data_IF_848638208887
#
_entry.id   IF_848638208887
#
_cell.length_a   1.000
_cell.length_b   1.000
_cell.length_c   1.000
_cell.angle_alpha   90.00
_cell.angle_beta   90.00
_cell.angle_gamma   90.00
#
_symmetry.space_group_name_H-M   'P 1'
#
loop_
_entity.id
_entity.type
_entity.pdbx_description
1 polymer ?
#
# COMPACT_ATOMS: atom_id res chain seq x y z
N UNK A 1 -23.96 -5.30 -4.74
CA UNK A 1 -22.90 -4.86 -4.87
C UNK A 1 -23.04 -3.80 -4.20
N UNK A 2 -21.75 -4.19 -3.25
CA UNK A 2 -21.32 -3.04 -2.43
C UNK A 2 -20.81 -1.58 -3.21
N UNK A 3 -21.19 -0.59 -2.89
CA UNK A 3 -20.55 0.43 -3.17
C UNK A 3 -19.46 0.63 -3.05
N UNK A 4 -18.61 1.41 -4.10
CA UNK A 4 -17.13 1.80 -4.02
C UNK A 4 -16.45 2.14 -3.08
N UNK A 5 -17.50 3.47 -2.38
CA UNK A 5 -17.17 4.47 -1.49
C UNK A 5 -17.03 3.46 -0.15
N UNK A 6 -18.46 2.57 -0.06
CA UNK A 6 -18.35 1.60 1.10
C UNK A 6 -17.35 1.00 1.30
N UNK A 7 -16.75 0.14 0.46
CA UNK A 7 -15.68 -0.39 0.52
C UNK A 7 -14.60 0.43 0.74
N UNK A 8 -13.64 1.42 0.21
CA UNK A 8 -12.77 2.09 0.67
C UNK A 8 -13.31 2.72 1.98
N UNK A 9 -14.70 3.27 2.47
CA UNK A 9 -14.57 3.67 4.36
C UNK A 9 -14.15 2.24 5.00
N UNK A 10 -14.62 1.14 4.65
CA UNK A 10 -13.98 -0.34 5.31
C UNK A 10 -12.69 -0.61 5.49
N UNK A 11 -11.98 -0.03 4.37
CA UNK A 11 -10.39 -0.07 4.09
C UNK A 11 -9.86 1.18 5.34
N UNK A 12 -10.43 1.67 5.14
CA UNK A 12 -10.13 3.00 6.20
C UNK A 12 -9.77 2.78 7.51
N UNK A 13 -11.49 2.16 7.90
CA UNK A 13 -11.81 1.63 9.37
C UNK A 13 -10.59 0.23 9.46
N UNK A 14 -10.03 0.16 8.77
CA UNK A 14 -9.16 -0.97 9.01
C UNK A 14 -9.82 -2.53 9.10
N UNK A 15 -11.52 -2.67 7.98
CA UNK A 15 -12.26 -4.08 8.22
C UNK A 15 -11.34 -5.09 8.25
N UNK A 16 -11.00 -5.99 9.08
CA UNK A 16 -10.66 -7.22 8.70
C UNK A 16 -11.04 -8.03 7.02
N UNK A 17 -12.46 -8.14 7.09
CA UNK A 17 -13.30 -9.16 6.80
C UNK A 17 -13.12 -8.19 5.09
N UNK A 18 -12.91 -6.79 5.19
CA UNK A 18 -12.76 -6.44 3.60
C UNK A 18 -11.58 -6.86 3.07
N UNK A 19 -10.65 -6.97 3.59
CA UNK A 19 -9.11 -7.38 2.92
C UNK A 19 -9.81 -9.03 2.43
N UNK A 20 -10.45 -9.89 3.39
CA UNK A 20 -10.50 -11.02 2.26
C UNK A 20 -11.53 -11.56 1.30
N UNK A 21 -12.69 -10.30 1.58
CA UNK A 21 -13.27 -10.01 0.32
C UNK A 21 -12.48 -9.50 -0.91
N UNK A 22 -11.64 -8.77 -0.51
CA UNK A 22 -11.32 -8.41 -2.32
C UNK A 22 -10.19 -9.04 -2.41
N UNK A 23 -9.75 -9.46 -1.61
CA UNK A 23 -8.38 -10.85 -1.92
C UNK A 23 -9.39 -11.90 -2.89
N UNK A 24 -10.32 -12.16 -2.39
CA UNK A 24 -11.41 -13.18 -3.65
C UNK A 24 -11.78 -12.85 -4.41
N UNK A 25 -12.32 -11.64 -4.43
CA UNK A 25 -12.98 -10.50 -5.81
C UNK A 25 -11.55 -9.94 -6.75
N UNK A 26 -11.68 -11.03 -8.07
CA UNK A 26 -10.65 -10.85 -9.15
C UNK A 26 -11.33 -9.10 -9.83
N UNK A 27 -12.75 -9.07 -9.80
CA UNK A 27 -12.79 -7.45 -10.29
C UNK A 27 -12.22 -6.28 -9.39
N UNK A 28 -12.00 -6.54 -7.89
CA UNK A 28 -11.64 -5.44 -7.46
C UNK A 28 -9.78 -4.96 -7.56
N UNK A 29 -9.28 -5.55 -8.61
CA UNK A 29 -8.30 -5.35 -9.15
C UNK A 29 -8.07 -3.72 -9.23
N UNK A 30 -8.80 -2.92 -10.75
CA UNK A 30 -9.24 -1.70 -11.14
C UNK A 30 -9.47 -0.96 -9.61
N UNK A 31 -10.61 -1.14 -8.87
CA UNK A 31 -10.89 -0.88 -7.53
C UNK A 31 -9.70 -0.26 -6.55
N UNK A 32 -8.63 -1.36 -7.03
CA UNK A 32 -7.25 -1.02 -6.04
C UNK A 32 -6.44 0.14 -6.69
N UNK A 33 -6.34 -0.27 -8.19
CA UNK A 33 -5.50 0.99 -8.94
C UNK A 33 -6.20 2.09 -8.62
N UNK A 34 -7.21 2.39 -8.56
CA UNK A 34 -7.57 3.41 -8.29
C UNK A 34 -8.15 4.32 -6.82
N UNK A 35 -7.73 3.38 -6.21
CA UNK A 35 -7.07 4.34 -4.74
C UNK A 35 -6.12 4.35 -4.33
N UNK A 36 -4.78 3.95 -5.06
CA UNK A 36 -3.35 3.99 -5.19
C UNK A 36 -3.32 5.56 -5.94
N UNK A 37 -3.84 5.33 -7.16
CA UNK A 37 -3.73 6.90 -7.78
C UNK A 37 -4.39 8.27 -7.10
N UNK A 38 -5.63 7.56 -6.33
CA UNK A 38 -6.09 8.98 -4.99
C UNK A 38 -5.22 9.09 -4.13
N UNK A 39 -4.43 8.15 -3.56
CA UNK A 39 -3.41 8.07 -2.09
C UNK A 39 -2.02 8.90 -2.94
N UNK A 40 -2.14 8.71 -4.05
CA UNK A 40 -0.58 8.91 -4.87
C UNK A 40 -1.01 10.32 -4.69
N UNK A 41 -2.06 10.93 -5.46
CA UNK A 41 -2.55 12.59 -5.64
C UNK A 41 -2.90 13.27 -4.25
N UNK A 42 -3.10 12.85 -3.38
CA UNK A 42 -3.68 13.02 -1.87
C UNK A 42 -1.99 13.29 -1.42
N UNK A 43 -1.18 12.70 -1.63
CA UNK A 43 0.31 12.59 -0.87
C UNK A 43 1.11 13.59 -1.71
N UNK A 44 0.51 13.87 -2.97
CA UNK A 44 1.74 14.58 -3.66
C UNK A 44 1.19 16.06 -4.07
N UNK A 45 0.13 16.99 -3.53
CA UNK A 45 -0.35 18.04 -3.45
C UNK A 45 0.18 19.11 -3.18
N UNK A 46 0.15 20.00 -4.41
CA UNK A 46 1.61 21.25 -4.04
C UNK A 46 2.63 20.99 -5.14
N UNK A 47 2.87 19.82 -5.93
CA UNK A 47 3.79 19.53 -6.83
C UNK A 47 3.27 20.14 -8.29
N UNK A 48 4.00 20.35 -8.91
CA UNK A 48 4.19 20.39 -10.19
C UNK A 48 3.39 19.90 -11.57
N UNK A 49 2.31 20.22 -12.21
CA UNK A 49 1.70 18.98 -13.08
C UNK A 49 2.15 17.60 -13.46
N UNK A 50 3.54 18.05 -14.02
CA UNK A 50 4.53 16.84 -14.72
C UNK A 50 4.99 16.30 -13.66
N UNK A 51 5.24 16.71 -12.33
CA UNK A 51 5.44 15.77 -11.35
C UNK A 51 4.71 15.15 -10.89
N UNK A 52 3.72 15.40 -11.11
CA UNK A 52 2.46 14.50 -10.56
C UNK A 52 1.88 13.48 -11.69
N UNK A 53 2.00 13.57 -12.47
CA UNK A 53 1.90 12.38 -13.60
C UNK A 53 2.99 11.53 -13.53
N UNK A 54 3.98 12.02 -13.25
CA UNK A 54 5.53 11.07 -12.89
C UNK A 54 5.86 9.76 -11.75
N UNK A 55 5.05 11.00 -11.00
CA UNK A 55 4.44 10.45 -9.25
C UNK A 55 3.67 9.35 -8.98
N UNK A 56 2.63 9.29 -9.66
CA UNK A 56 1.26 8.53 -9.90
C UNK A 56 2.05 7.02 -10.51
N UNK A 57 2.93 7.33 -11.61
CA UNK A 57 3.59 6.61 -12.69
C UNK A 57 4.54 5.57 -11.50
N UNK A 58 5.44 5.99 -11.11
CA UNK A 58 6.30 5.78 -9.69
C UNK A 58 5.50 5.22 -8.90
N UNK A 59 4.07 5.55 -8.41
CA UNK A 59 3.94 5.19 -7.35
C UNK A 59 3.00 3.48 -7.45
N UNK A 60 2.50 3.29 -8.70
CA UNK A 60 2.01 2.30 -9.71
C UNK A 60 3.04 0.82 -9.30
N UNK A 61 4.07 1.49 -9.93
CA UNK A 61 5.56 0.99 -9.64
C UNK A 61 5.92 0.40 -8.86
N UNK A 62 6.22 1.20 -7.86
CA UNK A 62 6.77 0.68 -6.62
C UNK A 62 5.56 0.10 -5.87
N UNK A 63 4.08 0.31 -5.47
CA UNK A 63 3.21 -0.67 -5.03
C UNK A 63 3.08 -1.81 -5.48
N UNK A 64 3.05 -2.37 -6.71
CA UNK A 64 3.43 -3.67 -8.03
C UNK A 64 4.54 -3.91 -7.22
N UNK A 65 5.78 -3.34 -7.24
CA UNK A 65 7.08 -3.88 -6.70
C UNK A 65 7.35 -4.46 -5.30
N UNK A 66 6.63 -3.57 -4.61
CA UNK A 66 6.46 -3.69 -3.06
C UNK A 66 5.08 -5.15 -2.33
N UNK A 67 4.05 -4.94 -3.56
CA UNK A 67 3.34 -6.41 -3.14
C UNK A 67 3.65 -7.34 -3.47
N UNK A 68 4.95 -7.78 -4.29
CA UNK A 68 5.66 -8.71 -5.03
C UNK A 68 6.57 -9.31 -4.16
N UNK A 69 7.44 -8.26 -3.53
CA UNK A 69 8.35 -8.32 -2.29
C UNK A 69 7.28 -8.98 -1.49
N UNK A 70 6.33 -8.65 -0.53
CA UNK A 70 5.49 -8.92 0.25
C UNK A 70 5.04 -10.31 -0.04
N UNK A 71 4.75 -10.62 -1.53
CA UNK A 71 4.21 -12.01 -1.72
C UNK A 71 5.66 -13.32 -1.53
N UNK A 72 6.49 -12.74 -1.93
CA UNK A 72 7.88 -13.54 -1.91
C UNK A 72 8.45 -13.81 -0.67
N UNK A 73 8.34 -12.98 0.40
CA UNK A 73 8.58 -12.85 1.69
C UNK A 73 7.63 -13.63 2.14
N UNK A 74 6.69 -13.65 2.49
CA UNK A 74 5.40 -13.92 3.07
C UNK A 74 5.17 -15.60 2.76
N UNK A 75 5.37 -15.53 1.33
CA UNK A 75 5.53 -17.11 0.99
C UNK A 75 5.91 -18.23 1.12
N UNK A 76 7.53 -17.67 0.88
CA UNK A 76 8.23 -18.42 0.50
C UNK A 76 9.53 -18.30 2.01
N UNK A 77 9.80 -17.29 2.06
CA UNK A 77 10.55 -16.85 3.38
C UNK A 77 9.98 -17.29 5.02
N UNK A 78 8.68 -16.51 4.85
CA UNK A 78 8.17 -16.53 6.36
C UNK A 78 6.99 -17.50 6.54
N UNK A 79 6.82 -18.52 5.58
CA UNK A 79 5.49 -19.14 5.88
C UNK A 79 4.73 -19.54 7.14
N UNK A 80 3.27 -19.39 7.47
CA UNK A 80 2.53 -20.52 8.04
C UNK A 80 2.30 -21.32 7.27
N UNK A 81 1.92 -22.19 8.25
CA UNK A 81 1.23 -23.87 7.80
C UNK A 81 -0.89 -23.79 6.89
N UNK A 82 -1.01 -22.03 6.66
CA UNK A 82 -2.43 -21.42 6.02
C UNK A 82 -1.90 -20.80 5.62
N UNK A 83 -0.80 -20.57 5.25
CA UNK A 83 -0.06 -19.28 4.31
C UNK A 83 -0.43 -19.86 2.52
N UNK A 84 -2.01 -19.44 2.04
CA UNK A 84 -2.16 -19.18 0.86
C UNK A 84 -2.40 -17.99 0.52
N UNK A 85 -2.13 -17.48 -0.57
CA UNK A 85 -2.02 -15.91 -1.13
C UNK A 85 -1.41 -16.32 -2.58
N UNK A 86 -1.72 -15.75 -3.51
CA UNK A 86 -1.49 -15.35 -4.59
C UNK A 86 -1.17 -13.82 -4.98
N UNK A 87 -0.32 -13.35 -6.18
CA UNK A 87 0.13 -12.22 -6.46
C UNK A 87 -0.95 -11.19 -6.79
N UNK A 88 -2.34 -11.52 -7.24
CA UNK A 88 -3.16 -11.02 -7.64
C UNK A 88 -3.98 -10.27 -6.62
N UNK A 89 -4.13 -11.54 -5.58
CA UNK A 89 -4.87 -11.30 -4.65
C UNK A 89 -4.05 -10.20 -3.27
N UNK A 90 -3.30 -10.26 -3.31
CA UNK A 90 -2.20 -9.45 -2.84
C UNK A 90 -2.57 -8.59 -2.97
N UNK A 91 -2.29 -7.99 -4.62
CA UNK A 91 -2.25 -6.73 -5.11
C UNK A 91 -3.41 -6.11 -4.84
N UNK A 92 -4.90 -6.20 -4.93
CA UNK A 92 -5.96 -6.13 -4.61
C UNK A 92 -6.28 -5.66 -2.74
N UNK A 93 -5.47 -6.80 -2.51
CA UNK A 93 -5.44 -6.08 -1.32
C UNK A 93 -4.68 -4.98 -0.40
N UNK A 94 -3.62 -5.12 -0.57
CA UNK A 94 -2.59 -3.95 -0.47
C UNK A 94 -3.02 -2.64 -1.42
N UNK A 95 -3.83 -2.58 -2.77
CA UNK A 95 -4.34 -1.18 -2.89
C UNK A 95 -4.95 -0.68 -1.89
N UNK A 96 -6.37 -1.76 -1.61
CA UNK A 96 -6.97 -1.01 -0.46
C UNK A 96 -6.82 -0.59 0.95
N UNK A 97 -5.43 -1.41 1.09
CA UNK A 97 -4.68 -1.20 2.45
C UNK A 97 -4.15 0.26 2.08
N UNK A 98 -4.05 1.45 0.97
CA UNK A 98 -3.74 2.75 0.74
C UNK A 98 -4.87 3.45 0.75
N UNK A 99 -5.77 3.08 1.06
CA UNK A 99 -7.03 4.18 1.48
C UNK A 99 -6.81 5.24 2.05
N UNK A 100 -6.27 4.76 3.49
CA UNK A 100 -6.09 5.88 4.63
C UNK A 100 -5.41 7.04 3.66
N UNK A 101 -4.54 6.74 3.08
CA UNK A 101 -3.43 7.76 2.16
C UNK A 101 -4.47 8.61 1.49
N UNK A 102 -5.26 8.55 0.95
CA UNK A 102 -6.89 9.50 0.69
C UNK A 102 -6.75 10.90 1.23
N UNK A 103 -6.61 10.22 2.65
CA UNK A 103 -7.13 11.59 4.02
C UNK A 103 -5.75 12.37 3.79
N UNK A 104 -4.76 12.21 3.09
CA UNK A 104 -4.11 13.51 2.92
C UNK A 104 -4.48 14.46 2.14
N UNK A 105 -5.42 14.20 1.50
CA UNK A 105 -6.15 15.56 0.87
C UNK A 105 -6.38 16.75 1.56
N UNK A 106 -6.62 16.01 3.37
CA UNK A 106 -7.11 17.13 4.38
C UNK A 106 -5.50 18.51 4.83
N UNK A 107 -4.57 17.88 4.39
CA UNK A 107 -3.05 18.15 4.25
C UNK A 107 -3.03 19.91 3.66
N UNK A 108 -3.96 20.15 3.13
CA UNK A 108 -4.20 21.49 2.54
C UNK A 108 -4.20 22.32 3.19
N UNK A 109 -4.84 22.15 4.26
CA UNK A 109 -5.11 23.35 5.68
C UNK A 109 -3.63 23.43 6.31
N UNK A 110 -3.13 24.43 5.88
CA UNK A 110 -2.10 24.81 6.17
C UNK A 110 -1.22 24.61 8.07
N UNK A 111 -2.09 25.11 8.88
CA UNK A 111 -1.78 25.08 10.15
C UNK A 111 -1.60 23.67 10.89
N UNK A 112 -2.86 23.10 10.26
CA UNK A 112 -2.47 21.33 10.80
C UNK A 112 -1.78 20.00 9.96
N UNK A 113 -1.36 20.30 8.71
CA UNK A 113 -0.72 20.16 7.37
C UNK A 113 0.22 19.19 7.81
N UNK A 114 1.51 19.10 8.71
CA UNK A 114 1.97 18.13 8.89
C UNK A 114 1.58 17.10 10.23
N UNK A 115 0.73 17.02 11.08
CA UNK A 115 -0.28 16.71 11.39
C UNK A 115 -0.88 16.05 10.82
N UNK A 116 -1.72 16.46 10.11
CA UNK A 116 -2.40 15.21 8.91
C UNK A 116 -1.55 14.23 8.31
N UNK A 117 -0.76 14.53 7.97
CA UNK A 117 0.43 14.09 7.04
C UNK A 117 0.57 12.61 7.61
N UNK A 118 1.73 13.28 9.70
CA UNK A 118 1.96 12.44 10.41
C UNK A 118 0.69 11.02 10.95
N UNK A 119 -0.58 11.56 11.13
CA UNK A 119 -1.39 10.55 11.62
C UNK A 119 -1.80 9.63 10.57
N UNK A 120 -1.95 10.00 9.22
CA UNK A 120 -2.75 9.71 7.88
C UNK A 120 -1.42 8.60 7.98
N UNK A 121 -0.06 9.05 7.75
CA UNK A 121 1.08 7.75 6.82
C UNK A 121 1.00 6.97 8.48
N UNK A 122 1.12 6.98 9.80
CA UNK A 122 0.72 5.90 10.80
C UNK A 122 -0.48 5.15 10.65
N UNK A 123 -1.76 5.84 9.99
CA UNK A 123 -2.67 4.74 9.22
C UNK A 123 -2.87 3.98 8.43
N UNK A 124 -1.89 4.77 7.41
CA UNK A 124 -1.44 3.67 6.44
C UNK A 124 -0.64 2.14 6.86
N UNK A 125 0.49 2.66 7.64
CA UNK A 125 1.38 1.59 8.07
C UNK A 125 0.62 0.59 8.66
N UNK A 126 -0.26 1.11 9.93
CA UNK A 126 -0.92 0.10 10.15
C UNK A 126 -2.66 -0.74 9.43
N UNK A 127 -2.97 0.22 8.59
CA UNK A 127 -3.69 -0.90 7.34
C UNK A 127 -2.92 -1.77 6.82
N UNK A 128 -1.61 -1.38 6.46
CA UNK A 128 -0.80 -2.63 5.10
C UNK A 128 -0.56 -3.28 6.12
N UNK A 129 -0.03 -3.50 7.60
CA UNK A 129 0.22 -4.42 8.43
C UNK A 129 -0.95 -5.54 8.49
N UNK A 130 -1.96 -4.68 8.68
CA UNK A 130 -3.69 -5.69 9.35
C UNK A 130 -3.81 -6.47 7.35
N UNK A 131 -3.88 -5.94 6.36
CA UNK A 131 -3.73 -6.35 5.08
C UNK A 131 -2.81 -7.24 4.60
N UNK A 132 -1.75 -7.15 5.16
CA UNK A 132 -0.65 -7.90 4.72
C UNK A 132 -0.79 -9.42 5.64
N UNK A 133 -1.51 -9.33 6.97
CA UNK A 133 -1.82 -10.24 7.58
C UNK A 133 -3.20 -11.20 7.41
N UNK A 134 -3.93 -10.29 6.34
CA UNK A 134 -5.13 -11.19 6.09
C UNK A 134 -4.58 -11.64 4.60
N UNK A 135 -4.10 -10.92 3.78
CA UNK A 135 -3.79 -11.67 2.34
C UNK A 135 -2.83 -12.80 2.81
N UNK A 136 -2.07 -12.90 3.88
CA UNK A 136 -1.02 -14.00 4.05
C UNK A 136 -1.65 -15.30 4.68
N UNK A 137 -2.78 -14.94 5.62
CA UNK A 137 -3.65 -15.59 6.27
C UNK A 137 -2.44 -16.22 7.82
N UNK A 138 -2.37 -15.24 7.76
CA UNK A 138 -1.29 -15.00 9.02
C UNK A 138 -1.87 -14.79 10.66
N UNK A 139 -2.10 -16.25 11.28
CA UNK A 139 -2.06 -15.85 12.72
C UNK A 139 -1.86 -14.77 13.72
N UNK A 140 0.16 -14.48 13.35
CA UNK A 140 0.61 -13.41 13.98
C UNK A 140 0.56 -12.34 13.50
N UNK A 141 0.33 -10.89 13.76
CA UNK A 141 0.05 -9.79 13.33
C UNK A 141 1.98 -8.92 13.39
N UNK A 142 2.24 -9.55 14.03
CA UNK A 142 4.26 -9.26 14.15
C UNK A 142 4.69 -10.09 13.46
N UNK A 143 4.54 -11.01 12.86
CA UNK A 143 4.95 -11.58 11.38
C UNK A 143 4.48 -10.74 10.11
N UNK A 144 3.44 -10.73 9.99
CA UNK A 144 3.09 -9.42 9.62
C UNK A 144 3.77 -8.26 8.98
N UNK A 145 3.95 -7.78 10.42
CA UNK A 145 4.81 -6.66 10.47
C UNK A 145 6.27 -6.91 10.13
N UNK A 146 7.18 -7.57 10.76
CA UNK A 146 7.81 -8.02 9.75
C UNK A 146 8.12 -8.45 8.44
N UNK A 147 7.15 -8.90 7.90
CA UNK A 147 7.15 -9.06 6.42
C UNK A 147 7.46 -7.60 5.71
N UNK A 148 6.42 -6.72 6.29
CA UNK A 148 6.21 -5.32 5.87
C UNK A 148 7.63 -4.66 5.63
N UNK A 149 8.47 -4.94 7.06
CA UNK A 149 9.47 -4.32 7.55
C UNK A 149 10.46 -4.75 6.24
N UNK A 150 10.68 -6.28 6.52
CA UNK A 150 11.62 -6.63 5.48
C UNK A 150 11.43 -6.21 3.74
N UNK A 151 10.30 -6.33 3.48
CA UNK A 151 9.60 -6.02 1.85
C UNK A 151 10.21 -4.32 1.64
N UNK A 152 9.87 -3.34 3.15
CA UNK A 152 9.92 -2.03 2.91
C UNK A 152 11.70 -1.49 2.68
N UNK A 153 12.43 -2.71 3.43
CA UNK A 153 13.74 -2.62 3.33
C UNK A 153 14.27 -3.42 1.94
N UNK A 154 14.10 -4.23 1.55
CA UNK A 154 14.23 -4.45 0.19
C UNK A 154 14.10 -3.53 -0.98
N UNK A 155 12.55 -2.91 -0.85
CA UNK A 155 12.66 -1.95 -1.76
C UNK A 155 13.40 -0.41 -1.55
N UNK A 156 13.48 0.10 -0.26
CA UNK A 156 14.71 0.56 0.03
C UNK A 156 16.31 0.94 -0.48
N UNK A 157 16.27 -0.51 -0.62
CA UNK A 157 18.15 -0.81 -1.31
C UNK A 157 17.78 -0.78 -2.88
N UNK A 158 16.86 -1.17 -3.11
CA UNK A 158 16.74 -0.94 -5.22
C UNK A 158 16.57 0.54 -5.05
N UNK A 159 15.98 1.05 -4.71
CA UNK A 159 15.75 2.47 -5.16
C UNK A 159 17.10 3.30 -4.66
N UNK A 160 17.83 3.11 -3.64
CA UNK A 160 18.50 3.76 -2.96
C UNK A 160 20.15 3.29 -4.26
N UNK A 161 20.29 1.96 -4.72
CA UNK A 161 21.29 1.51 -5.45
C UNK A 161 20.73 2.03 -6.87
N UNK A 162 19.69 2.35 -7.21
CA UNK A 162 18.93 3.66 -8.55
C UNK A 162 19.32 4.47 -8.62
N UNK A 163 19.57 5.24 -7.73
CA UNK A 163 19.80 6.44 -6.95
C UNK A 163 21.32 6.44 -7.77
N UNK A 164 22.00 6.10 -6.73
CA UNK A 164 23.55 5.52 -6.24
C UNK A 164 24.02 5.60 -7.98
N UNK A 165 23.60 4.90 -8.60
CA UNK A 165 24.14 4.95 -10.37
C UNK A 165 23.28 5.97 -11.15
N UNK A 166 22.62 6.65 -10.70
CA UNK A 166 22.11 7.64 -11.75
C UNK A 166 23.07 9.40 -10.96
N UNK A 167 23.80 9.23 -9.48
CA UNK A 167 24.66 10.11 -9.54
C UNK A 167 25.79 9.76 -9.90
N UNK A 168 26.22 8.28 -10.23
CA UNK A 168 27.52 8.16 -11.23
C UNK A 168 27.73 8.16 -12.53
N UNK A 169 26.41 8.71 -12.79
CA UNK A 169 26.48 8.60 -14.27
C UNK A 169 26.56 10.60 -15.15
N UNK A 170 26.95 11.10 -14.15
CA UNK A 170 26.99 12.98 -14.41
C UNK A 170 28.57 13.20 -13.76
#
# INVERSE_FOLDING_TARGET
MEDFAHRILRAIRLEAALYEEVKADESALPQAVVIVILSSIAGGLGEAQRALFLGIAISLISWFIWAYFIYIIGTKWLPEYQTQSNLKGMLRVLGFASAPGILRIFSVILPIRKTIFFITTIWTIIAMIVAVRQALNYKSTARAAIVCFIAWLAQAMILGSLLALMMKGH
#
